data_IF_614644643919
#
_entry.id   IF_614644643919
#
_cell.length_a   1.000
_cell.length_b   1.000
_cell.length_c   1.000
_cell.angle_alpha   90.00
_cell.angle_beta   90.00
_cell.angle_gamma   90.00
#
_symmetry.space_group_name_H-M   'P 1'
#
loop_
_entity.id
_entity.type
_entity.pdbx_description
1 polymer ?
#
# COMPACT_ATOMS: atom_id res chain seq x y z
N UNK A 1 3.24 -54.77 12.18
CA UNK A 1 3.49 -53.53 12.11
C UNK A 1 3.44 -52.89 10.41
N UNK A 2 1.72 -52.64 10.39
CA UNK A 2 1.45 -52.22 8.86
C UNK A 2 0.00 -50.89 8.86
N UNK A 3 -0.16 -50.48 10.19
CA UNK A 3 -0.98 -49.56 10.03
C UNK A 3 -0.83 -48.12 10.26
N UNK A 4 0.04 -47.97 10.57
CA UNK A 4 0.88 -46.17 10.75
C UNK A 4 0.99 -45.62 9.43
N UNK A 5 1.43 -46.62 8.45
CA UNK A 5 1.51 -45.85 7.26
C UNK A 5 0.63 -44.87 6.52
N UNK A 6 -0.81 -45.86 6.71
CA UNK A 6 -1.85 -44.63 6.26
C UNK A 6 -2.21 -43.45 6.78
N UNK A 7 -1.78 -43.45 8.48
CA UNK A 7 -2.35 -42.57 8.99
C UNK A 7 -1.23 -41.03 8.74
N UNK A 8 0.63 -41.26 8.46
CA UNK A 8 1.44 -40.61 8.26
C UNK A 8 1.05 -39.94 6.82
N UNK A 9 0.69 -40.72 6.04
CA UNK A 9 0.54 -40.36 4.35
C UNK A 9 -0.70 -38.98 4.72
N UNK A 10 -2.07 -39.28 5.69
CA UNK A 10 -2.81 -38.58 5.81
C UNK A 10 -2.54 -37.28 6.18
N UNK A 11 -1.64 -37.39 7.15
CA UNK A 11 -1.11 -35.97 8.18
C UNK A 11 -0.47 -35.22 6.69
N UNK A 12 0.62 -35.75 6.17
CA UNK A 12 1.50 -35.07 4.96
C UNK A 12 0.51 -34.73 4.32
N UNK A 13 -0.84 -35.16 3.63
CA UNK A 13 -1.67 -34.58 3.04
C UNK A 13 -2.01 -33.44 3.61
N UNK A 14 -2.41 -33.02 4.52
CA UNK A 14 -3.28 -32.30 5.09
C UNK A 14 -2.50 -31.25 5.52
N UNK A 15 -1.34 -31.37 6.00
CA UNK A 15 -0.12 -30.50 6.11
C UNK A 15 0.77 -29.45 4.64
N UNK A 16 0.39 -30.25 3.63
CA UNK A 16 0.32 -29.99 2.53
C UNK A 16 -0.63 -28.73 1.71
N UNK A 17 -1.69 -29.41 1.71
CA UNK A 17 -3.28 -28.90 1.56
C UNK A 17 -3.05 -27.25 2.45
N UNK A 18 -2.92 -27.37 3.80
CA UNK A 18 -3.12 -26.28 4.58
C UNK A 18 -1.37 -25.38 4.28
N UNK A 19 -0.30 -25.97 3.84
CA UNK A 19 0.38 -25.14 3.13
C UNK A 19 0.21 -23.88 2.07
N UNK A 20 -0.23 -24.86 1.23
CA UNK A 20 -0.47 -24.26 -0.44
C UNK A 20 -1.83 -23.44 -0.20
N UNK A 21 -2.48 -23.17 0.64
CA UNK A 21 -3.69 -22.23 0.74
C UNK A 21 -3.26 -21.25 1.67
N UNK A 22 -2.20 -21.49 2.84
CA UNK A 22 -1.49 -20.92 3.37
C UNK A 22 -0.44 -19.55 2.48
N UNK A 23 0.00 -20.33 1.22
CA UNK A 23 0.81 -19.50 0.49
C UNK A 23 -0.13 -18.33 -0.55
N UNK A 24 -0.97 -19.27 -0.76
CA UNK A 24 -2.08 -18.55 -1.98
C UNK A 24 -2.66 -17.47 -1.46
N UNK A 25 -3.29 -17.25 0.00
CA UNK A 25 -3.58 -16.51 0.44
C UNK A 25 -2.49 -15.05 0.86
N UNK A 26 -1.34 -15.50 1.08
CA UNK A 26 0.05 -14.52 1.50
C UNK A 26 0.23 -13.57 0.04
N UNK A 27 0.29 -14.54 -0.83
CA UNK A 27 0.57 -13.94 -2.26
C UNK A 27 -0.45 -12.71 -3.00
N UNK A 28 -2.06 -13.09 -2.54
CA UNK A 28 -2.84 -12.13 -2.77
C UNK A 28 -2.96 -11.02 -1.89
N UNK A 29 -1.93 -10.56 -0.75
CA UNK A 29 -2.56 -9.24 0.06
C UNK A 29 -1.80 -8.59 -0.37
N UNK A 30 -0.97 -7.76 -1.24
CA UNK A 30 -0.33 -6.45 -1.92
C UNK A 30 -0.20 -6.12 -2.84
N UNK A 31 -0.76 -6.92 -4.30
CA UNK A 31 -1.18 -6.28 -5.46
C UNK A 31 -1.96 -4.85 -5.71
N UNK A 32 -1.24 -3.69 -5.47
CA UNK A 32 -2.55 -2.68 -6.23
C UNK A 32 -2.60 -2.74 -7.31
N UNK A 33 -3.98 -3.62 -8.15
CA UNK A 33 -3.74 -3.13 -9.09
C UNK A 33 -3.67 -2.15 -9.90
N UNK A 34 -3.27 -2.11 -10.95
CA UNK A 34 -2.86 -0.78 -11.72
C UNK A 34 -3.52 0.23 -12.13
N UNK A 35 -4.54 -0.45 -12.82
CA UNK A 35 -6.25 0.21 -12.54
C UNK A 35 -6.96 0.73 -11.25
N UNK A 36 -6.31 0.74 -10.25
CA UNK A 36 -6.69 1.64 -8.96
C UNK A 36 -5.92 2.32 -8.29
N UNK A 37 -4.86 2.84 -9.30
CA UNK A 37 -4.12 4.34 -8.87
C UNK A 37 -4.76 4.98 -9.33
N UNK A 38 -4.83 5.94 -8.49
CA UNK A 38 -5.12 7.79 -8.74
C UNK A 38 -4.12 8.55 -9.08
N UNK A 39 -3.29 8.71 -8.09
CA UNK A 39 -1.64 9.61 -8.56
C UNK A 39 -0.71 8.65 -7.61
N UNK A 40 0.33 9.06 -8.25
CA UNK A 40 1.67 8.79 -7.87
C UNK A 40 2.36 10.12 -8.31
N UNK A 41 3.22 10.00 -6.71
CA UNK A 41 4.36 11.81 -6.96
C UNK A 41 5.49 11.58 -5.88
N UNK A 42 6.80 11.41 -6.44
CA UNK A 42 7.76 11.74 -5.93
C UNK A 42 8.76 13.34 -5.38
N UNK A 43 8.81 13.17 -4.54
CA UNK A 43 9.21 14.22 -3.71
C UNK A 43 11.18 14.02 -2.59
N UNK A 44 11.68 15.34 -2.96
CA UNK A 44 12.87 15.20 -2.82
C UNK A 44 12.95 14.76 -1.27
N UNK A 45 13.80 14.23 -0.55
CA UNK A 45 14.22 14.67 1.18
C UNK A 45 15.50 14.88 1.51
N UNK A 46 15.86 14.05 2.75
CA UNK A 46 16.68 14.72 3.06
C UNK A 46 18.83 14.70 2.77
N UNK A 47 17.80 12.84 2.18
CA UNK A 47 19.26 12.26 1.58
C UNK A 47 19.23 12.21 0.15
N UNK A 48 18.44 13.14 -1.04
CA UNK A 48 18.59 12.99 -2.28
C UNK A 48 17.28 13.40 -2.82
N UNK A 49 17.15 13.19 -4.08
CA UNK A 49 16.06 13.78 -5.27
C UNK A 49 14.90 12.25 -4.95
N UNK A 50 13.97 12.80 -5.27
CA UNK A 50 12.90 11.56 -5.35
C UNK A 50 13.02 11.06 -4.58
N UNK A 51 13.47 10.99 -3.10
CA UNK A 51 13.48 10.00 -1.93
C UNK A 51 12.27 9.69 -1.30
N UNK A 52 11.45 10.15 -1.47
CA UNK A 52 10.15 9.61 -0.67
C UNK A 52 9.00 10.00 -1.97
N UNK A 53 8.35 8.65 -2.27
CA UNK A 53 7.15 8.52 -3.13
C UNK A 53 5.80 8.66 -2.36
N UNK A 54 5.08 9.13 -2.88
CA UNK A 54 3.08 8.96 -2.35
C UNK A 54 2.52 8.02 -3.60
N UNK A 55 1.49 7.51 -3.54
CA UNK A 55 0.86 6.65 -4.03
C UNK A 55 -0.42 6.69 -3.30
N UNK A 56 -1.59 7.62 -4.15
CA UNK A 56 -3.14 7.21 -3.91
C UNK A 56 -3.33 6.43 -4.84
N UNK A 57 -5.00 5.72 -4.37
CA UNK A 57 -5.13 4.42 -4.66
C UNK A 57 -6.67 4.17 -3.89
N UNK A 58 -7.22 3.17 -4.69
CA UNK A 58 -8.83 2.67 -4.68
C UNK A 58 -8.66 1.72 -4.07
N UNK A 59 -9.24 0.95 -2.56
CA UNK A 59 -9.82 0.27 -2.15
C UNK A 59 -11.61 -0.19 -2.67
N UNK A 60 -12.01 -0.99 -2.51
CA UNK A 60 -12.99 -1.13 -3.42
C UNK A 60 -14.11 -1.21 -2.18
N UNK A 61 -15.38 -1.02 -1.86
CA UNK A 61 -16.20 -0.82 -1.00
C UNK A 61 -17.26 -1.25 -1.39
N UNK A 62 -18.61 -1.37 -0.77
CA UNK A 62 -20.28 -2.08 -0.75
C UNK A 62 -20.53 -0.88 -1.56
N UNK A 63 -20.50 0.14 -1.47
CA UNK A 63 -21.08 1.62 -1.90
C UNK A 63 -20.05 2.64 -2.75
N UNK A 64 -19.03 2.06 -3.19
CA UNK A 64 -17.64 3.21 -4.13
C UNK A 64 -16.33 2.53 -3.47
N UNK A 65 -15.54 3.40 -3.68
CA UNK A 65 -14.28 2.94 -3.16
C UNK A 65 -13.89 3.73 -2.42
N UNK A 66 -13.16 3.50 -1.11
CA UNK A 66 -12.23 4.30 -0.21
C UNK A 66 -10.96 4.89 -1.02
N UNK A 67 -10.61 5.84 -1.52
CA UNK A 67 -9.28 6.58 -0.82
C UNK A 67 -8.14 6.19 0.34
N UNK A 68 -7.05 5.55 -0.18
CA UNK A 68 -5.68 5.27 -0.02
C UNK A 68 -4.77 6.21 -0.06
N UNK A 69 -3.71 5.63 1.04
CA UNK A 69 -2.48 6.53 0.34
C UNK A 69 -1.50 5.90 1.23
N UNK A 70 0.00 5.74 0.89
CA UNK A 70 0.97 5.08 1.25
C UNK A 70 2.05 6.19 0.98
N UNK A 71 3.20 6.25 1.53
CA UNK A 71 4.35 6.62 1.24
C UNK A 71 5.42 5.83 1.74
N UNK A 72 6.38 5.63 0.05
CA UNK A 72 7.49 4.79 0.59
C UNK A 72 8.73 6.13 0.60
N UNK A 73 9.73 5.43 1.66
CA UNK A 73 10.59 6.31 1.91
C UNK A 73 11.48 5.61 1.35
N UNK A 74 12.69 6.21 0.56
CA UNK A 74 14.31 4.98 0.46
C UNK A 74 13.72 4.92 -1.17
N UNK A 75 13.83 5.34 -2.20
CA UNK A 75 13.34 5.06 -3.69
C UNK A 75 14.20 3.67 -3.85
N UNK A 76 16.25 4.17 -3.76
CA UNK A 76 16.87 3.11 -4.08
C UNK A 76 16.36 2.14 -3.32
N UNK A 77 15.70 1.73 -2.30
CA UNK A 77 15.77 0.56 -1.57
C UNK A 77 13.85 0.09 -2.12
N UNK A 78 13.67 0.13 -2.69
CA UNK A 78 12.29 -0.35 -2.70
C UNK A 78 12.46 -2.06 -3.62
N UNK A 79 11.80 -2.57 -3.20
CA UNK A 79 12.04 -4.18 -3.48
C UNK A 79 13.30 -4.71 -2.67
N UNK A 80 14.41 -3.72 -2.03
CA UNK A 80 15.58 -4.59 -1.53
C UNK A 80 14.90 -4.99 -0.13
N UNK A 81 13.76 -5.00 0.21
CA UNK A 81 13.64 -4.86 1.94
C UNK A 81 13.94 -4.07 3.20
N UNK A 82 14.60 -3.22 2.67
CA UNK A 82 14.82 -1.77 3.72
C UNK A 82 13.84 -0.31 3.46
N UNK A 83 13.01 -0.53 2.36
CA UNK A 83 11.81 0.50 1.64
C UNK A 83 11.21 0.74 3.17
N UNK A 84 11.44 1.72 4.01
CA UNK A 84 10.17 1.96 5.12
C UNK A 84 8.54 2.71 4.05
N UNK A 85 7.90 2.09 4.71
CA UNK A 85 6.29 2.25 4.26
C UNK A 85 5.55 2.93 5.34
N UNK A 86 5.26 4.02 4.96
CA UNK A 86 4.22 5.10 6.12
C UNK A 86 2.73 4.83 5.25
N UNK A 87 1.78 4.28 6.37
CA UNK A 87 0.17 4.36 5.65
C UNK A 87 -0.18 5.27 5.87
N UNK A 88 -0.87 6.52 5.38
CA UNK A 88 -1.54 7.46 5.75
C UNK A 88 -3.21 7.08 6.10
N UNK A 89 -3.47 5.78 5.61
CA UNK A 89 -5.20 4.87 6.08
C UNK A 89 -5.80 5.61 4.96
N UNK A 90 -6.76 5.23 5.38
CA UNK A 90 -7.99 6.30 4.49
C UNK A 90 -8.23 7.78 4.90
N UNK A 91 -7.86 8.63 3.26
CA UNK A 91 -8.27 9.77 3.38
C UNK A 91 -9.28 9.90 3.31
N UNK A 92 -10.47 9.07 2.29
CA UNK A 92 -11.89 9.70 1.76
C UNK A 92 -12.54 8.30 0.92
N UNK A 93 -14.01 8.77 0.88
CA UNK A 93 -14.48 7.86 -0.41
C UNK A 93 -14.81 8.38 -1.50
N UNK A 94 -15.12 7.54 -2.21
CA UNK A 94 -15.81 8.11 -3.52
C UNK A 94 -16.45 7.42 -4.37
N UNK A 95 -17.39 7.40 -5.01
CA UNK A 95 -18.36 6.63 -6.47
C UNK A 95 -17.67 5.85 -7.19
N UNK A 96 -16.95 6.96 -7.75
CA UNK A 96 -16.39 6.66 -9.15
C UNK A 96 -14.70 6.96 -8.99
N UNK A 97 -13.90 6.40 -9.72
CA UNK A 97 -12.54 6.78 -10.32
C UNK A 97 -12.27 8.18 -10.92
N UNK A 98 -13.06 8.32 -11.35
CA UNK A 98 -12.84 9.97 -12.28
C UNK A 98 -13.23 11.01 -10.82
N UNK A 99 -13.87 10.63 -9.70
CA UNK A 99 -14.31 11.21 -8.82
C UNK A 99 -13.03 11.39 -8.22
N UNK A 100 -12.58 10.33 -7.73
CA UNK A 100 -10.97 10.13 -7.12
C UNK A 100 -10.22 11.36 -7.39
N UNK A 101 -9.79 10.42 -9.04
CA UNK A 101 -8.66 11.63 -9.59
C UNK A 101 -9.03 13.46 -9.60
N UNK A 102 -10.15 13.85 -9.73
CA UNK A 102 -10.44 15.12 -9.42
C UNK A 102 -10.57 15.43 -7.58
N UNK A 103 -10.67 14.65 -6.91
CA UNK A 103 -10.84 15.40 -5.61
C UNK A 103 -8.95 15.12 -5.12
N UNK A 104 -8.75 13.93 -5.44
CA UNK A 104 -7.23 13.41 -5.26
C UNK A 104 -6.04 13.08 -5.40
N UNK A 105 -6.02 13.18 -7.33
CA UNK A 105 -4.80 13.04 -8.24
C UNK A 105 -3.95 14.30 -7.92
N UNK A 106 -4.36 15.04 -7.22
CA UNK A 106 -3.12 16.38 -6.90
C UNK A 106 -2.11 16.08 -6.07
N UNK A 107 -0.70 15.76 -6.02
CA UNK A 107 0.00 15.70 -5.37
C UNK A 107 1.25 16.51 -5.04
N UNK A 108 1.29 17.44 -3.99
CA UNK A 108 2.22 18.54 -3.91
C UNK A 108 3.87 17.96 -2.62
N UNK A 109 4.49 17.84 -2.98
CA UNK A 109 5.81 18.21 -1.89
C UNK A 109 6.26 19.08 -1.65
N UNK A 110 6.67 19.81 -0.41
CA UNK A 110 7.02 20.77 -0.05
C UNK A 110 7.79 20.62 1.18
N UNK A 111 8.78 21.63 1.82
CA UNK A 111 9.59 21.51 2.72
C UNK A 111 8.64 20.92 4.09
N UNK A 112 7.31 21.28 4.21
CA UNK A 112 6.62 21.58 5.17
C UNK A 112 5.88 19.99 5.49
N UNK A 113 6.33 19.17 4.13
CA UNK A 113 5.67 17.88 3.99
C UNK A 113 4.99 17.53 2.68
N UNK A 114 4.03 16.32 2.98
CA UNK A 114 3.23 16.00 1.39
C UNK A 114 2.03 16.56 1.72
N UNK A 115 1.69 17.12 0.71
CA UNK A 115 -0.17 17.41 0.24
C UNK A 115 -0.43 16.24 -0.75
N UNK A 116 -1.96 15.30 -0.30
CA UNK A 116 -2.67 15.03 -1.35
C UNK A 116 -3.95 16.01 -1.31
N UNK A 117 -4.16 16.04 -2.65
CA UNK A 117 -5.15 16.14 -3.22
C UNK A 117 -5.69 17.99 -2.97
N UNK A 118 -7.52 18.22 -3.23
CA UNK A 118 -7.70 19.61 -3.69
C UNK A 118 -7.77 20.39 -1.96
N UNK A 119 -7.95 21.51 -2.48
CA UNK A 119 -8.52 22.64 -0.96
C UNK A 119 -9.34 21.76 -0.23
N UNK A 120 -10.72 21.42 -1.09
CA UNK A 120 -11.87 21.08 -0.57
C UNK A 120 -11.98 20.01 0.16
N UNK A 121 -11.19 19.00 -0.29
CA UNK A 121 -10.54 17.47 0.27
C UNK A 121 -8.84 17.27 0.27
N UNK A 122 -8.42 17.82 1.30
CA UNK A 122 -6.99 17.64 1.34
C UNK A 122 -6.57 16.80 2.70
N UNK A 123 -5.39 15.92 2.21
CA UNK A 123 -4.64 15.68 3.46
C UNK A 123 -2.86 15.89 3.43
N UNK A 124 -2.69 16.40 4.48
CA UNK A 124 -1.35 16.86 4.92
C UNK A 124 -0.52 15.88 5.98
N UNK A 125 0.42 15.73 5.18
CA UNK A 125 1.21 14.70 6.45
C UNK A 125 2.26 15.65 6.53
N UNK A 126 3.26 15.83 7.53
CA UNK A 126 4.19 16.99 8.11
C UNK A 126 5.25 15.57 7.72
N UNK A 127 6.42 16.44 7.30
CA UNK A 127 7.54 16.28 7.29
C UNK A 127 8.69 15.60 8.51
N UNK A 128 8.43 15.67 9.61
CA UNK A 128 8.35 15.30 10.73
C UNK A 128 8.33 14.11 11.29
N UNK A 129 6.70 13.84 10.60
CA UNK A 129 6.37 12.30 10.39
C UNK A 129 6.80 11.46 10.05
N UNK A 130 6.98 12.05 8.57
CA UNK A 130 7.84 11.03 8.06
C UNK A 130 9.02 11.13 7.65
N UNK A 131 9.72 11.53 8.87
CA UNK A 131 10.89 11.31 9.46
C UNK A 131 11.75 10.43 10.86
N UNK A 132 10.26 11.08 11.80
CA UNK A 132 10.50 10.33 12.64
C UNK A 132 10.25 8.70 13.18
N UNK A 133 10.43 8.00 12.19
CA UNK A 133 10.08 6.14 11.91
C UNK A 133 11.07 5.60 12.28
N UNK A 134 12.01 5.86 13.65
CA UNK A 134 12.81 5.92 14.33
C UNK A 134 12.31 5.65 16.32
#
# INVERSE_FOLDING_TARGET
>A
MRRFLPLFFSIAVALMIGFVSGLAVAHSSETVEINRVVAMGWGDGKYGDAFYGALVYLEPQSSGYAVRAKVYIGRDNIGRGTSYIHDCGQLGTVKTHAEAVAQWGAIAWSEAGLRIGTSANGYFLARNRLENHR
#
